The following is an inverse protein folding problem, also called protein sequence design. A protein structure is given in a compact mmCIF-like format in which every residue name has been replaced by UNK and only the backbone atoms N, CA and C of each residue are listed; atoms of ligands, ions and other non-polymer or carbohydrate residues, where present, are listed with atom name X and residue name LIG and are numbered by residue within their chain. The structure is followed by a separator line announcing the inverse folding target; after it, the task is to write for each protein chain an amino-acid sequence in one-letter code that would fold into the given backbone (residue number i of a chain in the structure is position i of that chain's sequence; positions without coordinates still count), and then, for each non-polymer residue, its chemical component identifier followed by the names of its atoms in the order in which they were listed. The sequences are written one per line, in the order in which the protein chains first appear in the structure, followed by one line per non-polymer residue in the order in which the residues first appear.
data_IF_783170904631
#
_entry.id   IF_783170904631
#
_cell.length_a   1.000
_cell.length_b   1.000
_cell.length_c   1.000
_cell.angle_alpha   90.00
_cell.angle_beta   90.00
_cell.angle_gamma   90.00
#
_symmetry.space_group_name_H-M   'P 1'
#
loop_
_entity.id
_entity.type
_entity.pdbx_description
1 polymer ?
#
# COMPACT_ATOMS: atom_id res chain seq x y z
N UNK A 1 19.49 5.06 33.02
CA UNK A 1 18.72 5.55 32.31
C UNK A 1 18.16 4.64 30.81
N UNK A 2 17.08 4.19 31.25
CA UNK A 2 16.19 3.58 30.44
C UNK A 2 15.63 4.90 28.88
N UNK A 3 16.13 4.97 28.37
CA UNK A 3 15.68 5.96 27.22
C UNK A 3 14.81 4.76 26.04
N UNK A 4 13.35 5.47 26.39
CA UNK A 4 12.55 4.64 25.36
C UNK A 4 12.76 5.49 24.50
N UNK A 5 13.54 4.91 23.14
CA UNK A 5 13.17 5.09 21.67
C UNK A 5 11.86 4.91 21.12
N UNK A 6 10.54 5.56 21.20
CA UNK A 6 9.76 5.79 20.29
C UNK A 6 9.61 5.95 19.08
N UNK A 7 9.58 4.63 17.98
CA UNK A 7 9.40 4.74 16.94
C UNK A 7 8.23 5.44 16.74
N UNK A 8 7.95 6.34 15.73
CA UNK A 8 6.56 6.72 15.81
C UNK A 8 6.29 7.13 14.17
N UNK A 9 5.39 7.03 13.49
CA UNK A 9 5.24 6.97 11.89
C UNK A 9 4.75 8.53 11.78
N UNK A 10 4.03 9.34 12.62
CA UNK A 10 3.06 10.36 12.98
C UNK A 10 4.42 11.17 14.15
N UNK A 11 4.58 12.49 13.18
CA UNK A 11 4.46 14.02 14.05
C UNK A 11 3.34 14.28 14.96
N UNK A 12 2.21 13.83 15.30
CA UNK A 12 1.33 13.73 16.35
C UNK A 12 1.32 12.95 17.66
N UNK A 13 1.89 11.65 17.21
CA UNK A 13 2.58 10.47 18.24
C UNK A 13 3.95 11.37 18.75
N UNK A 14 4.99 11.93 18.05
CA UNK A 14 5.94 12.23 19.09
C UNK A 14 5.57 13.81 19.73
N UNK A 15 4.87 14.22 19.46
CA UNK A 15 4.12 15.25 20.66
C UNK A 15 3.59 14.63 21.66
N UNK A 16 2.57 13.76 21.71
CA UNK A 16 1.78 13.38 22.29
C UNK A 16 3.07 12.83 23.50
N UNK A 17 4.32 11.86 23.14
CA UNK A 17 5.05 11.33 23.80
C UNK A 17 5.54 12.61 24.76
N UNK A 18 6.42 13.61 23.60
CA UNK A 18 6.96 14.63 24.77
C UNK A 18 5.82 15.29 25.68
N UNK A 19 4.78 15.46 24.86
CA UNK A 19 3.73 15.99 26.21
C UNK A 19 3.82 14.86 27.67
N UNK A 20 4.46 14.15 27.48
CA UNK A 20 3.61 13.21 28.53
C UNK A 20 5.27 12.75 29.41
N UNK A 21 6.56 13.50 29.17
CA UNK A 21 7.29 13.83 29.31
C UNK A 21 8.33 12.38 28.86
N UNK A 22 7.78 11.76 27.81
CA UNK A 22 8.53 10.98 27.45
C UNK A 22 9.42 10.97 25.91
N UNK A 23 10.96 11.13 25.64
CA UNK A 23 11.46 12.08 24.93
C UNK A 23 11.16 11.10 23.58
N UNK A 24 11.08 11.79 22.55
CA UNK A 24 10.85 11.34 20.99
C UNK A 24 12.24 11.16 20.27
N UNK A 25 13.14 10.58 19.93
CA UNK A 25 14.41 10.62 19.74
C UNK A 25 14.03 10.66 17.83
N UNK A 26 13.00 10.49 17.37
CA UNK A 26 12.79 10.91 15.54
C UNK A 26 11.49 9.78 15.12
N UNK A 27 11.22 10.37 14.23
CA UNK A 27 10.21 9.38 13.20
C UNK A 27 11.00 8.28 12.81
N UNK A 28 10.73 7.09 12.66
CA UNK A 28 11.16 5.78 12.05
C UNK A 28 9.99 5.35 11.48
N UNK A 29 9.99 5.40 10.14
CA UNK A 29 9.13 4.32 9.23
C UNK A 29 9.54 2.98 9.27
N UNK A 30 8.15 2.09 9.15
CA UNK A 30 8.17 1.30 9.08
C UNK A 30 8.93 0.59 7.81
N UNK A 31 10.34 -0.29 7.89
CA UNK A 31 10.87 -0.69 6.59
C UNK A 31 10.22 -2.33 5.88
N UNK A 32 10.10 -2.22 4.47
CA UNK A 32 9.60 -3.43 3.98
C UNK A 32 10.83 -4.94 4.41
N UNK A 33 10.65 -5.97 5.01
CA UNK A 33 11.48 -6.82 4.46
C UNK A 33 11.51 -7.87 3.47
N UNK A 34 12.28 -7.67 2.40
CA UNK A 34 12.34 -7.68 0.49
C UNK A 34 13.08 -9.43 1.19
N UNK A 35 13.29 -9.86 2.03
CA UNK A 35 13.66 -11.20 2.51
C UNK A 35 12.98 -12.17 2.56
N UNK A 36 11.44 -11.54 2.66
CA UNK A 36 9.97 -13.16 2.82
C UNK A 36 9.71 -12.49 1.35
N UNK A 37 10.01 -11.36 0.85
CA UNK A 37 9.27 -11.32 -0.96
C UNK A 37 10.13 -12.45 -1.70
N UNK A 38 9.27 -13.27 -2.29
CA UNK A 38 9.90 -14.32 -3.21
C UNK A 38 10.80 -13.60 -4.13
N UNK A 39 11.75 -14.21 -4.59
CA UNK A 39 12.52 -13.90 -5.82
C UNK A 39 11.28 -14.46 -6.90
N UNK A 40 10.31 -13.55 -7.52
CA UNK A 40 9.30 -13.70 -8.46
C UNK A 40 9.62 -13.80 -9.49
N UNK A 41 9.98 -14.35 -10.83
CA UNK A 41 9.73 -13.99 -12.61
C UNK A 41 8.62 -12.62 -12.54
N UNK A 42 8.40 -11.77 -13.44
CA UNK A 42 7.44 -11.64 -13.73
C UNK A 42 6.56 -12.26 -14.76
N UNK A 43 5.69 -12.63 -13.79
CA UNK A 43 4.84 -14.50 -14.69
C UNK A 43 2.99 -13.24 -14.76
N UNK A 44 3.15 -11.46 -15.14
CA UNK A 44 2.11 -10.92 -15.58
C UNK A 44 1.07 -11.86 -16.30
N UNK A 45 1.42 -12.44 -17.86
CA UNK A 45 0.90 -12.94 -18.78
C UNK A 45 -0.16 -14.63 -17.85
N UNK A 46 0.86 -15.25 -17.56
CA UNK A 46 0.45 -16.52 -16.66
C UNK A 46 -0.52 -15.96 -15.96
N UNK A 47 -0.75 -15.29 -14.23
CA UNK A 47 -1.46 -14.80 -13.62
C UNK A 47 -2.65 -14.31 -14.30
N UNK A 48 -2.64 -13.23 -15.58
CA UNK A 48 -3.81 -12.99 -16.15
C UNK A 48 -4.42 -13.79 -16.60
N UNK A 49 -4.05 -14.89 -17.41
CA UNK A 49 -4.48 -15.70 -17.87
C UNK A 49 -5.27 -17.10 -17.33
N UNK A 50 -4.53 -17.03 -15.98
CA UNK A 50 -5.13 -17.79 -14.88
C UNK A 50 -6.41 -17.54 -14.40
N UNK A 51 -6.41 -16.10 -14.26
CA UNK A 51 -7.43 -15.41 -13.72
C UNK A 51 -8.79 -14.52 -15.04
N UNK A 52 -8.71 -15.50 -16.04
CA UNK A 52 -9.52 -15.04 -16.79
C UNK A 52 -9.44 -13.64 -17.61
N UNK A 53 -8.28 -12.95 -17.25
CA UNK A 53 -8.46 -11.11 -17.84
C UNK A 53 -7.57 -11.12 -19.18
N UNK A 54 -7.81 -10.18 -19.76
CA UNK A 54 -7.53 -10.10 -21.11
C UNK A 54 -5.82 -9.06 -21.09
N UNK A 55 -4.91 -9.82 -21.68
CA UNK A 55 -3.50 -9.25 -20.97
C UNK A 55 -3.25 -7.75 -21.58
N UNK A 56 -4.10 -7.39 -22.27
CA UNK A 56 -4.41 -5.37 -22.45
C UNK A 56 -5.47 -4.97 -21.75
N UNK A 57 -5.99 -5.66 -21.11
CA UNK A 57 -6.85 -5.29 -19.60
C UNK A 57 -5.82 -4.26 -19.34
N UNK A 58 -6.92 -3.00 -18.59
CA UNK A 58 -6.64 -2.55 -17.49
C UNK A 58 -7.03 -2.60 -16.14
N UNK A 59 -6.21 -3.18 -15.00
CA UNK A 59 -6.27 -3.90 -13.80
C UNK A 59 -5.54 -3.14 -12.83
N UNK A 60 -6.52 -2.85 -11.71
CA UNK A 60 -6.59 -2.49 -10.33
C UNK A 60 -6.19 -3.86 -9.25
N UNK A 61 -5.21 -3.43 -8.28
CA UNK A 61 -5.59 -3.95 -7.06
C UNK A 61 -5.85 -3.76 -5.87
N UNK A 62 -6.48 -4.38 -5.02
CA UNK A 62 -6.76 -3.71 -3.91
C UNK A 62 -6.30 -5.18 -2.97
N UNK A 63 -5.60 -4.89 -1.84
CA UNK A 63 -4.91 -5.79 -0.87
C UNK A 63 -5.29 -5.53 0.11
N UNK A 64 -6.42 -5.95 1.78
CA UNK A 64 -6.14 -5.53 2.56
C UNK A 64 -7.63 -6.25 3.32
N UNK A 65 -7.73 -5.88 4.67
CA UNK A 65 -8.49 -6.69 4.71
C UNK A 65 -10.54 -6.11 4.56
N UNK A 66 -11.35 -6.69 4.29
CA UNK A 66 -12.87 -6.16 4.04
C UNK A 66 -13.44 -6.02 4.61
N UNK A 67 -13.05 -4.74 5.98
CA UNK A 67 -13.45 -4.43 6.87
C UNK A 67 -13.54 -3.08 6.91
N UNK A 68 -14.69 -2.40 7.38
CA UNK A 68 -15.32 -0.99 7.48
C UNK A 68 -14.03 -0.09 7.20
N UNK A 69 -13.08 0.12 8.20
CA UNK A 69 -11.94 1.26 8.27
C UNK A 69 -10.84 0.96 7.04
N UNK A 70 -10.68 -0.19 6.02
CA UNK A 70 -10.38 -0.27 4.90
C UNK A 70 -11.41 0.54 3.86
N UNK A 71 -12.64 0.60 3.84
CA UNK A 71 -13.91 1.18 2.89
C UNK A 71 -13.51 0.42 1.60
N UNK A 72 -14.03 -0.99 1.29
CA UNK A 72 -13.51 -1.64 0.49
C UNK A 72 -15.12 -1.62 -0.57
N UNK A 73 -16.03 -0.98 0.48
CA UNK A 73 -17.47 -0.59 -0.42
C UNK A 73 -17.12 0.30 -1.59
N UNK A 74 -16.14 1.32 -1.58
CA UNK A 74 -15.81 2.24 -2.00
C UNK A 74 -15.39 1.66 -3.56
N UNK A 75 -15.28 0.30 -3.39
CA UNK A 75 -14.78 0.11 -5.04
C UNK A 75 -15.95 -0.52 -6.08
N UNK A 76 -17.08 -0.22 -5.35
CA UNK A 76 -18.28 -0.19 -5.68
C UNK A 76 -18.38 1.12 -7.33
N UNK A 77 -17.76 1.93 -6.43
CA UNK A 77 -18.65 3.22 -6.84
C UNK A 77 -17.36 3.81 -7.86
N UNK A 78 -16.00 3.40 -6.99
CA UNK A 78 -14.75 3.28 -8.09
C UNK A 78 -14.77 2.64 -9.56
N UNK A 79 -15.52 1.58 -9.33
CA UNK A 79 -15.69 0.21 -10.46
C UNK A 79 -16.78 1.29 -11.65
N UNK A 80 -17.68 2.10 -11.21
CA UNK A 80 -18.76 2.67 -11.84
C UNK A 80 -17.86 4.04 -12.70
N UNK A 81 -16.98 4.55 -11.97
CA UNK A 81 -16.73 5.37 -12.85
C UNK A 81 -15.55 5.16 -13.71
N UNK A 82 -14.74 3.91 -13.36
CA UNK A 82 -13.84 3.95 -14.30
C UNK A 82 -14.40 2.39 -15.23
N UNK A 83 -15.16 2.74 -16.24
CA UNK A 83 -15.15 1.40 -17.09
C UNK A 83 -14.70 0.77 -17.20
N UNK A 84 -13.00 1.01 -17.73
CA UNK A 84 -12.49 0.19 -18.85
C UNK A 84 -11.41 -0.76 -17.91
N UNK A 85 -11.71 -0.50 -16.17
CA UNK A 85 -10.65 -0.94 -15.44
C UNK A 85 -11.38 -2.29 -14.91
N UNK A 86 -10.69 -2.89 -14.58
CA UNK A 86 -10.51 -4.94 -14.39
C UNK A 86 -10.02 -4.35 -12.66
N UNK A 87 -10.42 -5.41 -11.44
CA UNK A 87 -10.48 -5.29 -10.27
C UNK A 87 -9.81 -6.54 -9.95
N UNK A 88 -8.85 -6.87 -9.34
CA UNK A 88 -8.45 -7.80 -8.17
C UNK A 88 -8.55 -7.22 -7.00
N UNK A 89 -9.29 -8.28 -6.38
CA UNK A 89 -9.61 -7.81 -4.63
C UNK A 89 -9.26 -8.82 -3.92
N UNK A 90 -7.87 -8.77 -2.91
CA UNK A 90 -7.46 -9.60 -2.24
C UNK A 90 -7.78 -9.67 -0.84
N UNK A 91 -8.35 -9.95 -0.01
CA UNK A 91 -8.61 -10.23 1.54
C UNK A 91 -10.13 -10.86 1.54
N UNK A 92 -10.49 -10.25 3.43
CA UNK A 92 -11.71 -11.05 3.87
C UNK A 92 -11.51 -10.24 4.81
N UNK A 93 -12.92 -10.33 5.49
CA UNK A 93 -13.53 -9.38 5.92
C UNK A 93 -15.16 -9.11 6.15
N UNK A 94 -16.09 -8.33 7.52
CA UNK A 94 -16.75 -7.98 7.54
C UNK A 94 -18.27 -7.77 6.46
N UNK A 95 -17.18 -7.07 5.85
CA UNK A 95 -17.79 -6.59 4.40
C UNK A 95 -17.64 -7.11 3.16
N UNK A 96 -17.29 -8.72 3.21
CA UNK A 96 -16.58 -9.07 1.87
C UNK A 96 -17.95 -9.90 1.35
N UNK A 97 -19.04 -10.43 1.90
CA UNK A 97 -20.25 -10.96 1.30
C UNK A 97 -21.42 -9.34 0.98
N UNK A 98 -20.96 -8.29 1.70
CA UNK A 98 -21.87 -6.92 1.37
C UNK A 98 -21.31 -6.58 -0.02
N UNK A 99 -19.83 -6.21 -0.35
CA UNK A 99 -18.95 -6.29 -1.18
C UNK A 99 -19.55 -6.70 -2.35
N UNK A 100 -19.51 -8.18 -2.44
CA UNK A 100 -19.68 -9.06 -3.56
C UNK A 100 -21.17 -8.72 -3.90
N UNK A 101 -22.19 -8.93 -2.75
CA UNK A 101 -23.95 -8.45 -3.31
C UNK A 101 -23.81 -7.16 -3.94
N UNK A 102 -22.90 -5.58 -3.54
CA UNK A 102 -23.16 -4.67 -4.12
C UNK A 102 -22.65 -4.78 -5.50
N UNK A 103 -21.75 -5.51 -5.80
CA UNK A 103 -20.74 -5.53 -7.30
C UNK A 103 -22.09 -6.64 -7.80
N UNK A 104 -22.71 -7.39 -7.84
CA UNK A 104 -23.46 -8.25 -8.50
C UNK A 104 -24.56 -7.20 -9.15
N UNK A 105 -25.52 -6.86 -7.60
CA UNK A 105 -26.38 -5.73 -7.79
C UNK A 105 -26.19 -4.40 -9.28
N UNK A 106 -24.43 -4.08 -8.90
CA UNK A 106 -24.13 -3.17 -9.91
C UNK A 106 -23.93 -3.48 -10.98
N UNK A 107 -24.03 -5.06 -11.80
CA UNK A 107 -23.42 -5.51 -13.19
C UNK A 107 -21.52 -5.74 -13.00
N UNK A 108 -21.19 -5.34 -11.65
CA UNK A 108 -19.77 -5.24 -12.35
C UNK A 108 -18.59 -6.40 -11.52
N UNK A 109 -19.51 -7.58 -11.75
CA UNK A 109 -19.03 -8.79 -10.78
C UNK A 109 -18.31 -9.54 -12.20
N UNK A 110 -18.16 -8.76 -13.20
CA UNK A 110 -17.60 -9.45 -14.29
C UNK A 110 -15.86 -8.97 -14.37
N UNK A 111 -16.35 -7.80 -14.20
CA UNK A 111 -14.93 -7.14 -14.11
C UNK A 111 -13.84 -7.20 -12.77
N UNK A 112 -14.59 -7.70 -11.63
CA UNK A 112 -13.68 -8.08 -10.48
C UNK A 112 -13.14 -9.91 -10.37
N UNK A 113 -11.99 -9.45 -9.89
CA UNK A 113 -11.66 -11.28 -9.65
C UNK A 113 -11.50 -11.31 -7.77
N UNK A 114 -12.46 -11.55 -7.01
CA UNK A 114 -12.15 -11.86 -5.64
C UNK A 114 -11.58 -13.32 -5.25
N UNK A 115 -10.58 -12.82 -4.31
CA UNK A 115 -9.79 -13.72 -4.18
C UNK A 115 -9.40 -13.45 -2.51
N UNK A 116 -9.82 -15.00 -1.96
CA UNK A 116 -9.73 -15.08 -0.85
C UNK A 116 -8.50 -14.42 -0.05
N UNK A 117 -8.25 -14.49 1.21
CA UNK A 117 -7.46 -13.56 2.15
C UNK A 117 -5.88 -15.21 1.62
N UNK A 118 -5.06 -14.30 1.07
CA UNK A 118 -3.30 -15.57 0.51
C UNK A 118 -2.08 -15.24 1.57
N UNK A 119 -1.39 -15.94 1.99
CA UNK A 119 -0.20 -15.94 2.53
C UNK A 119 0.60 -14.60 2.11
N UNK A 120 1.53 -13.61 3.09
CA UNK A 120 1.89 -12.44 2.11
C UNK A 120 2.68 -12.96 1.02
N UNK A 121 3.38 -13.97 0.71
CA UNK A 121 4.31 -14.35 -0.12
C UNK A 121 3.33 -14.84 -1.49
N UNK A 122 2.42 -15.07 -1.73
CA UNK A 122 1.36 -15.05 -2.71
C UNK A 122 0.94 -13.83 -3.13
N UNK A 123 0.52 -12.83 -2.26
CA UNK A 123 0.39 -11.91 -2.90
C UNK A 123 1.01 -11.11 -3.45
N UNK A 124 2.42 -11.37 -3.94
CA UNK A 124 2.91 -10.07 -4.20
C UNK A 124 3.19 -10.81 -5.78
N UNK A 125 2.98 -11.75 -5.91
CA UNK A 125 2.69 -11.87 -7.83
C UNK A 125 1.87 -11.29 -8.25
N UNK A 126 0.42 -11.15 -7.41
CA UNK A 126 -0.15 -10.62 -8.05
C UNK A 126 -0.27 -9.00 -8.36
N UNK A 127 0.43 -8.31 -8.09
CA UNK A 127 1.12 -6.99 -8.10
C UNK A 127 1.78 -6.51 -9.27
N UNK A 128 2.18 -7.81 -10.17
CA UNK A 128 3.09 -7.38 -10.91
C UNK A 128 2.14 -7.86 -12.30
N UNK A 129 0.69 -8.65 -11.71
CA UNK A 129 -0.03 -8.38 -13.01
C UNK A 129 -0.98 -7.05 -13.16
N UNK A 130 -0.83 -6.81 -12.37
CA UNK A 130 -1.71 -4.79 -12.05
C UNK A 130 -0.86 -3.94 -12.83
N UNK A 131 -1.88 -2.71 -13.11
CA UNK A 131 -1.13 -1.56 -13.49
C UNK A 131 -1.37 -0.42 -12.41
N UNK A 132 -1.72 -0.94 -11.46
CA UNK A 132 -2.25 0.30 -10.30
C UNK A 132 -2.33 -0.76 -9.15
N UNK A 133 -2.09 -0.30 -8.22
CA UNK A 133 -2.72 -0.85 -6.39
C UNK A 133 -3.75 0.78 -6.31
N UNK A 134 -5.16 0.29 -5.44
CA UNK A 134 -5.41 1.23 -5.15
C UNK A 134 -5.54 1.14 -3.50
N UNK A 135 -5.25 2.14 -2.75
CA UNK A 135 -5.99 2.43 -1.35
C UNK A 135 -6.79 3.04 -1.09
N UNK A 136 -8.01 2.58 -0.23
CA UNK A 136 -9.28 3.95 0.14
C UNK A 136 -9.21 4.22 1.30
N UNK A 137 -8.37 3.58 2.08
CA UNK A 137 -8.43 4.30 3.38
C UNK A 137 -7.74 5.37 3.79
N UNK A 138 -8.73 6.40 4.44
CA UNK A 138 -8.32 7.67 4.31
C UNK A 138 -7.86 7.66 5.71
N UNK A 139 -7.77 6.75 6.77
CA UNK A 139 -7.16 7.07 7.71
C UNK A 139 -5.88 5.75 8.23
N UNK A 140 -5.16 5.65 6.74
CA UNK A 140 -3.98 4.82 6.73
C UNK A 140 -2.72 5.05 7.80
N UNK A 141 -2.21 4.86 8.74
CA UNK A 141 -1.25 5.47 9.12
C UNK A 141 -0.24 4.52 8.63
N UNK A 142 0.22 4.07 7.88
CA UNK A 142 1.27 3.56 7.41
C UNK A 142 1.16 3.16 6.05
N UNK A 143 0.76 1.54 5.85
CA UNK A 143 0.13 0.85 4.54
C UNK A 143 0.87 -0.05 3.76
N UNK A 144 1.67 -0.78 4.76
CA UNK A 144 2.38 -2.12 4.28
C UNK A 144 2.21 -2.79 2.84
N UNK A 145 0.82 -2.53 2.47
CA UNK A 145 0.25 -3.64 0.86
C UNK A 145 0.63 -2.16 0.04
N UNK A 146 0.99 -1.37 0.40
CA UNK A 146 1.51 -0.14 -0.19
C UNK A 146 2.55 -0.17 -0.86
N UNK A 147 3.58 -0.31 0.39
CA UNK A 147 4.62 -0.57 -0.18
C UNK A 147 5.51 -1.46 -0.57
N UNK A 148 4.62 -2.81 -0.71
CA UNK A 148 4.60 -4.07 -1.23
C UNK A 148 4.38 -3.64 -2.59
N UNK A 149 3.39 -3.65 -2.97
CA UNK A 149 2.91 -2.88 -4.48
C UNK A 149 3.80 -2.10 -4.39
N UNK A 150 4.19 -1.14 -4.38
CA UNK A 150 5.18 -0.15 -5.12
C UNK A 150 6.66 -0.82 -5.11
N UNK A 151 7.41 -1.95 -4.38
CA UNK A 151 7.97 -2.50 -4.22
C UNK A 151 8.12 -3.40 -5.77
N UNK A 152 6.97 -3.53 -5.74
CA UNK A 152 6.55 -4.83 -7.28
C UNK A 152 6.47 -3.91 -8.41
N UNK A 153 6.54 -2.61 -8.45
CA UNK A 153 6.73 -1.59 -9.64
C UNK A 153 5.01 -1.26 -10.21
N UNK A 154 4.40 -1.45 -8.93
CA UNK A 154 2.85 -1.43 -9.46
C UNK A 154 2.40 0.28 -9.11
N UNK A 155 2.16 1.17 -9.70
CA UNK A 155 2.25 2.48 -8.95
C UNK A 155 0.84 2.27 -8.37
N UNK A 156 1.08 3.39 -7.34
CA UNK A 156 -0.61 3.44 -5.90
C UNK A 156 -1.03 4.57 -6.59
N UNK A 157 -2.62 4.50 -6.44
CA UNK A 157 -3.52 5.64 -6.28
C UNK A 157 -4.15 5.41 -5.37
N UNK A 158 -3.85 6.03 -4.24
CA UNK A 158 -4.43 6.00 -2.53
C UNK A 158 -4.74 7.45 -2.44
N UNK A 159 -5.90 6.79 -1.39
CA UNK A 159 -6.34 8.21 -0.04
C UNK A 159 -5.25 9.42 0.14
N UNK A 160 -5.70 10.56 0.54
CA UNK A 160 -4.52 11.22 1.28
C UNK A 160 -4.75 10.59 2.68
N UNK A 161 -3.96 10.12 3.64
CA UNK A 161 -4.20 9.69 4.52
C UNK A 161 -2.14 9.60 5.38
N UNK A 162 -2.09 9.97 6.52
CA UNK A 162 -0.43 9.78 7.14
C UNK A 162 0.08 8.91 6.35
N UNK A 163 0.03 7.97 6.40
CA UNK A 163 0.88 6.95 5.62
C UNK A 163 1.24 6.66 4.27
N UNK A 164 0.13 6.67 2.98
CA UNK A 164 0.40 7.38 1.77
C UNK A 164 0.46 9.35 1.97
N UNK A 165 0.47 9.52 2.33
CA UNK A 165 1.18 11.09 2.19
C UNK A 165 3.12 11.03 2.50
N UNK A 166 3.44 10.25 3.54
CA UNK A 166 4.51 10.11 4.01
C UNK A 166 5.15 8.93 2.64
N UNK A 167 4.64 8.24 2.24
CA UNK A 167 5.42 6.99 1.50
C UNK A 167 4.93 8.10 0.11
N UNK A 168 4.20 8.04 -0.60
CA UNK A 168 4.05 8.74 -1.78
C UNK A 168 4.20 9.60 -2.42
N UNK A 169 5.07 10.08 -3.36
CA UNK A 169 5.68 11.12 -4.04
C UNK A 169 4.57 11.39 -5.14
N UNK A 170 3.46 12.58 -4.58
CA UNK A 170 2.89 12.40 -5.85
C UNK A 170 2.68 13.19 -7.03
N UNK A 171 2.42 12.54 -8.15
CA UNK A 171 2.57 13.12 -9.29
C UNK A 171 3.61 12.06 -9.89
N UNK A 172 4.60 11.50 -9.16
CA UNK A 172 6.06 11.17 -9.60
C UNK A 172 5.81 9.36 -9.17
N UNK A 173 6.15 8.77 -8.15
CA UNK A 173 6.04 7.67 -7.75
C UNK A 173 4.21 6.99 -7.45
N UNK A 174 3.67 8.05 -7.61
CA UNK A 174 1.61 7.44 -7.25
C UNK A 174 1.20 8.53 -7.05
N UNK A 175 -0.23 8.36 -6.52
CA UNK A 175 -1.34 9.53 -7.51
C UNK A 175 -2.15 9.57 -5.22
N UNK A 176 -1.91 10.95 -5.24
CA UNK A 176 -2.91 11.29 -4.02
C UNK A 176 -4.08 11.48 -4.21
N UNK A 177 -5.23 11.28 -3.54
CA UNK A 177 -6.53 12.00 -4.05
C UNK A 177 -7.54 11.87 -2.71
N UNK A 178 -8.60 12.69 -2.58
CA UNK A 178 -9.56 13.14 -1.62
C UNK A 178 -10.42 12.20 -1.68
N UNK A 179 -10.86 11.51 -2.85
CA UNK A 179 -12.54 11.21 -3.42
C UNK A 179 -12.55 9.91 -4.03
N UNK A 180 -13.93 9.36 -4.28
CA UNK A 180 -13.80 8.21 -5.24
C UNK A 180 -13.52 8.77 -6.76
N UNK A 181 -14.27 9.80 -6.89
CA UNK A 181 -13.92 10.05 -8.47
C UNK A 181 -12.72 10.68 -8.94
N UNK A 182 -12.10 11.52 -7.95
CA UNK A 182 -10.51 11.70 -8.05
C UNK A 182 -9.82 10.21 -7.86
N UNK A 183 -9.58 9.26 -7.42
CA UNK A 183 -9.36 8.32 -7.21
C UNK A 183 -9.05 7.67 -8.66
N UNK A 184 -10.86 7.30 -9.19
CA UNK A 184 -11.19 7.13 -10.91
C UNK A 184 -10.56 7.24 -12.15
N UNK A 185 -10.34 9.21 -11.71
CA UNK A 185 -9.83 9.97 -12.94
C UNK A 185 -7.84 9.96 -12.75
N UNK A 186 -7.69 9.31 -11.48
CA UNK A 186 -6.31 8.85 -11.56
C UNK A 186 -5.42 7.90 -12.29
N UNK A 187 -6.41 6.83 -11.68
CA UNK A 187 -6.42 5.54 -12.59
C UNK A 187 -5.77 5.74 -13.96
N UNK A 188 -6.23 6.46 -14.67
CA UNK A 188 -6.36 6.87 -16.14
C UNK A 188 -4.86 7.42 -16.43
N UNK A 189 -3.98 7.98 -15.33
CA UNK A 189 -3.10 8.87 -15.37
C UNK A 189 -1.44 7.83 -14.69
N UNK A 190 -1.84 6.75 -14.46
CA UNK A 190 -0.48 5.81 -13.77
C UNK A 190 -0.14 5.51 -15.48
N UNK A 191 1.30 5.12 -15.15
CA UNK A 191 2.10 4.88 -16.12
C UNK A 191 3.77 4.07 -15.54
N UNK A 192 3.72 3.19 -16.41
CA UNK A 192 5.03 2.28 -16.05
C UNK A 192 6.08 2.95 -15.28
N UNK A 193 6.57 4.40 -16.01
CA UNK A 193 7.64 5.06 -15.37
C UNK A 193 7.35 5.56 -14.09
N UNK A 194 5.73 5.69 -13.67
CA UNK A 194 5.31 6.05 -12.21
C UNK A 194 5.76 4.98 -11.26
N UNK A 195 5.66 3.47 -12.12
CA UNK A 195 5.60 2.01 -11.64
C UNK A 195 7.32 1.83 -10.93
N UNK A 196 8.09 2.20 -11.98
CA UNK A 196 9.34 2.43 -11.73
C UNK A 196 9.77 3.55 -10.55
N UNK A 197 9.19 4.37 -10.52
CA UNK A 197 9.59 5.90 -9.76
C UNK A 197 9.30 5.29 -8.25
N UNK A 198 8.22 4.43 -8.21
CA UNK A 198 7.52 3.81 -6.94
C UNK A 198 8.32 2.82 -6.49
N UNK A 199 9.02 2.23 -7.10
CA UNK A 199 9.98 1.10 -6.81
C UNK A 199 11.39 1.44 -6.50
N UNK A 200 12.10 2.97 -7.01
CA UNK A 200 13.11 2.97 -6.52
C UNK A 200 12.74 3.93 -5.15
N UNK A 201 11.90 4.76 -5.22
CA UNK A 201 11.36 5.34 -3.94
C UNK A 201 11.42 4.39 -2.58
N UNK A 202 10.92 3.31 -3.06
CA UNK A 202 10.55 1.79 -1.71
C UNK A 202 12.20 1.74 -0.96
N UNK A 203 12.91 1.55 -2.34
CA UNK A 203 14.45 0.80 -2.18
C UNK A 203 15.10 1.66 -1.51
N UNK A 204 14.79 2.96 -2.05
CA UNK A 204 16.25 3.78 -1.25
C UNK A 204 15.72 4.25 0.12
N UNK A 205 14.20 3.89 0.29
CA UNK A 205 13.82 5.11 1.90
C UNK A 205 13.51 4.38 2.68
N UNK A 206 12.81 2.81 1.89
CA UNK A 206 11.59 1.95 2.80
C UNK A 206 11.76 0.53 3.10
N UNK A 207 13.42 0.35 3.16
CA UNK A 207 13.78 -1.25 3.34
C UNK A 207 13.83 -1.28 4.71
N UNK A 208 13.65 -2.51 5.06
CA UNK A 208 14.31 -2.71 6.83
C UNK A 208 15.58 -2.34 7.09
N UNK A 209 16.91 -1.90 6.09
CA UNK A 209 17.84 -1.82 6.57
C UNK A 209 18.02 -0.24 7.03
N UNK A 210 17.25 0.44 5.65
CA UNK A 210 17.39 2.30 6.10
C UNK A 210 16.26 2.52 7.40
N UNK A 211 15.07 1.44 8.05
CA UNK A 211 14.71 1.66 9.61
C UNK A 211 16.03 0.85 10.45
N UNK A 212 16.54 0.40 10.22
CA UNK A 212 17.66 -0.36 11.12
C UNK A 212 18.86 0.70 11.26
N UNK A 213 19.34 1.10 10.42
CA UNK A 213 20.58 2.26 9.91
C UNK A 213 19.81 3.60 10.83
N UNK A 214 18.60 4.58 10.58
CA UNK A 214 18.19 5.46 11.26
C UNK A 214 18.02 4.89 12.64
N UNK A 215 17.56 3.87 12.93
CA UNK A 215 17.51 3.52 14.57
C UNK A 215 18.61 3.16 15.53
N UNK A 216 19.90 3.19 14.79
CA UNK A 216 21.22 2.97 14.91
C UNK A 216 21.67 4.49 15.27
N UNK A 217 21.14 5.50 14.41
CA UNK A 217 21.76 6.73 14.29
C UNK A 217 20.88 8.01 15.43
N UNK A 218 19.71 6.79 16.14
CA UNK A 218 18.94 7.74 17.11
C UNK A 218 19.20 7.35 18.64
N UNK A 219 19.61 6.49 18.67
CA UNK A 219 20.64 5.62 19.78
C UNK A 219 21.50 6.10 20.77
N UNK A 220 21.57 6.74 21.48
CA UNK A 220 22.62 7.16 22.50
C UNK A 220 23.96 6.57 22.24
N UNK A 221 24.69 7.29 21.75
CA UNK A 221 26.18 6.58 21.36
C UNK A 221 26.79 6.20 23.09
N UNK A 222 26.95 4.69 23.31
CA UNK A 222 27.44 4.81 25.01
C UNK A 222 29.15 5.91 24.88
N UNK A 223 28.68 6.49 25.81
CA UNK A 223 30.04 7.33 26.31
C UNK A 223 30.76 6.41 26.85
N UNK A 224 32.08 6.36 26.22
CA UNK A 224 33.47 5.75 26.50
C UNK A 224 33.45 5.68 28.25
N UNK A 225 33.15 4.51 28.72
CA UNK A 225 33.35 4.37 30.60
C UNK A 225 34.77 5.08 30.00
N UNK A 226 35.07 6.29 30.85
CA UNK A 226 36.55 6.43 31.26
C UNK A 226 36.59 5.38 32.59
N UNK A 227 37.67 4.83 32.12
CA UNK A 227 38.29 3.68 33.28
C UNK A 227 39.07 4.83 34.05
#
# INVERSE_FOLDING_TARGET
DNQIVATVVEEDVAFALESLGVPCAGLMPVGLDTAIIPSIPNNRTEIRRALKIDEHARVFIFVGRLDPYKQPLDLVPLLQAAPDWYAIIIGRGSLGDELTRRLTDAGLLDRCRLIPQLPNEQVHVYYHACDAFVNLNPNEIFGMSLLEAMYAGCPPVARHAPGPDLIIENGISGLLCGTVPELAAALDKTTAAMGHAAQSRVNENFLWQNSAELALTLLPKKGKANG
#
